data_IF_066447430494
#
_entry.id   IF_066447430494
#
_cell.length_a   1.000
_cell.length_b   1.000
_cell.length_c   1.000
_cell.angle_alpha   90.00
_cell.angle_beta   90.00
_cell.angle_gamma   90.00
#
_symmetry.space_group_name_H-M   'P 1'
#
loop_
_entity.id
_entity.type
_entity.pdbx_description
1 polymer ?
#
# COMPACT_ATOMS: atom_id res chain seq x y z
N UNK A 1 -3.24 -5.94 -17.43
CA UNK A 1 -3.13 -5.83 -15.73
C UNK A 1 -3.41 -4.49 -16.00
N UNK A 2 -3.90 -3.68 -14.74
CA UNK A 2 -3.84 -2.81 -14.74
C UNK A 2 -3.26 -2.08 -13.03
N UNK A 3 -3.07 -1.16 -12.29
CA UNK A 3 -2.24 -1.31 -10.75
C UNK A 3 -3.03 0.50 -10.26
N UNK A 4 -3.37 0.25 -9.37
CA UNK A 4 -3.24 1.45 -8.31
C UNK A 4 -3.64 1.86 -7.20
N UNK A 5 -2.81 2.66 -6.89
CA UNK A 5 -2.41 3.01 -5.43
C UNK A 5 -3.54 3.67 -4.53
N UNK A 6 -3.94 3.58 -3.41
CA UNK A 6 -4.69 4.39 -2.43
C UNK A 6 -4.19 4.67 -1.48
N UNK A 7 -4.42 5.74 -0.57
CA UNK A 7 -4.06 6.24 0.87
C UNK A 7 -4.76 6.92 1.16
N UNK A 8 -5.58 5.94 2.30
CA UNK A 8 -6.52 5.99 2.95
C UNK A 8 -6.31 6.78 4.18
N UNK A 9 -5.33 7.10 4.92
CA UNK A 9 -5.20 7.72 6.05
C UNK A 9 -3.46 8.13 6.10
N UNK A 10 -3.01 9.22 7.10
CA UNK A 10 -1.83 9.67 7.50
C UNK A 10 -2.24 9.84 8.82
N UNK A 11 -1.07 9.64 9.52
CA UNK A 11 -1.02 9.80 10.90
C UNK A 11 0.24 11.08 10.74
N UNK A 12 -0.14 12.32 11.66
CA UNK A 12 0.73 13.17 11.56
C UNK A 12 1.32 13.56 12.79
N UNK A 13 2.36 14.08 13.12
CA UNK A 13 2.85 14.84 14.44
C UNK A 13 2.57 16.32 14.43
N UNK A 14 1.97 16.89 14.98
CA UNK A 14 1.81 18.46 15.36
C UNK A 14 2.89 19.34 15.20
N UNK A 15 4.08 18.95 15.95
CA UNK A 15 5.04 19.45 15.62
C UNK A 15 6.70 18.01 15.76
N UNK A 16 7.38 18.59 14.94
CA UNK A 16 8.49 18.01 15.37
C UNK A 16 9.85 18.28 14.88
N UNK A 17 10.87 17.81 15.16
CA UNK A 17 11.87 18.53 14.67
C UNK A 17 11.82 20.15 13.99
N UNK A 18 11.20 20.78 14.61
CA UNK A 18 11.10 22.55 14.15
C UNK A 18 9.82 22.22 13.42
N UNK A 19 9.27 21.62 12.65
CA UNK A 19 8.08 21.47 11.53
C UNK A 19 7.07 21.02 12.12
N UNK A 20 5.87 21.65 11.26
CA UNK A 20 4.40 21.42 12.04
C UNK A 20 3.87 20.32 10.59
N UNK A 21 3.19 20.17 11.59
CA UNK A 21 2.22 18.91 10.59
C UNK A 21 3.00 17.59 10.15
N UNK A 22 3.77 16.88 10.29
CA UNK A 22 4.84 16.35 9.70
C UNK A 22 4.59 14.29 9.41
N UNK A 23 3.87 13.89 8.54
CA UNK A 23 3.78 12.71 8.21
C UNK A 23 4.71 11.59 8.68
N UNK A 24 4.20 10.69 9.68
CA UNK A 24 5.35 9.85 10.06
C UNK A 24 4.62 8.75 9.93
N UNK A 25 3.59 8.11 9.83
CA UNK A 25 2.70 6.83 9.13
C UNK A 25 2.06 7.19 7.88
N UNK A 26 2.38 6.40 7.05
CA UNK A 26 1.36 6.34 5.93
C UNK A 26 0.52 5.36 5.63
N UNK A 27 -1.06 4.67 5.59
CA UNK A 27 -1.48 3.58 5.67
C UNK A 27 -1.99 3.63 3.95
N UNK A 28 -1.25 2.20 3.40
CA UNK A 28 -1.70 2.57 1.87
C UNK A 28 -2.13 1.26 1.45
N UNK A 29 -3.07 1.30 0.25
CA UNK A 29 -3.50 -0.02 -0.65
C UNK A 29 -3.01 -0.32 -1.78
N UNK A 30 -3.02 -0.99 -2.29
CA UNK A 30 -2.42 -1.28 -3.38
C UNK A 30 -3.01 -2.48 -4.03
N UNK A 31 -3.80 -2.17 -5.29
CA UNK A 31 -4.80 -2.96 -6.44
C UNK A 31 -4.40 -3.81 -7.39
N UNK A 32 -4.47 -4.68 -8.07
CA UNK A 32 -4.14 -5.45 -9.23
C UNK A 32 -5.56 -5.62 -9.34
N UNK A 33 -5.84 -5.62 -10.73
CA UNK A 33 -6.70 -6.01 -12.03
C UNK A 33 -7.08 -6.16 -12.93
N UNK A 34 -7.47 -7.18 -13.07
CA UNK A 34 -7.53 -7.62 -14.80
C UNK A 34 -9.10 -8.52 -15.07
N UNK A 35 -9.50 -7.86 -16.04
CA UNK A 35 -10.73 -8.59 -16.84
C UNK A 35 -12.20 -8.79 -15.73
N UNK A 36 -11.92 -7.29 -14.47
CA UNK A 36 -12.85 -7.81 -13.31
C UNK A 36 -12.69 -8.39 -12.27
N UNK A 37 -11.67 -9.42 -12.47
CA UNK A 37 -10.88 -9.57 -11.50
C UNK A 37 -9.87 -8.88 -10.48
N UNK A 38 -9.83 -8.44 -9.08
CA UNK A 38 -9.11 -7.97 -8.49
C UNK A 38 -8.72 -8.50 -7.25
N UNK A 39 -7.05 -8.09 -6.84
CA UNK A 39 -6.64 -8.94 -5.73
C UNK A 39 -5.84 -7.41 -5.08
N UNK A 40 -6.05 -6.92 -3.92
CA UNK A 40 -5.47 -5.61 -3.23
C UNK A 40 -4.22 -6.49 -2.19
N UNK A 41 -3.63 -5.72 -1.93
CA UNK A 41 -2.36 -5.52 -0.53
C UNK A 41 -2.74 -4.36 0.75
N UNK A 42 -3.02 -4.23 1.15
CA UNK A 42 -2.72 -2.86 2.32
C UNK A 42 -1.50 -3.27 3.39
N UNK A 43 -0.87 -2.05 3.80
CA UNK A 43 -0.30 -1.87 4.75
C UNK A 43 0.37 -0.51 4.96
N UNK A 44 1.11 -0.27 5.86
CA UNK A 44 1.70 1.11 6.81
C UNK A 44 2.73 0.91 6.24
N UNK A 45 3.19 2.46 6.07
CA UNK A 45 5.21 2.45 6.44
C UNK A 45 5.36 3.55 7.38
N UNK A 46 6.31 3.38 8.17
CA UNK A 46 7.04 4.82 8.95
C UNK A 46 7.94 5.26 8.05
N UNK A 47 7.81 6.80 8.33
CA UNK A 47 8.27 7.63 7.65
C UNK A 47 9.08 9.39 8.73
N UNK A 48 10.00 8.47 9.34
CA UNK A 48 10.28 9.28 10.74
C UNK A 48 10.98 10.34 10.13
N UNK A 49 10.63 11.72 10.26
CA UNK A 49 11.51 12.65 9.78
C UNK A 49 12.93 13.47 11.31
N UNK A 50 13.81 13.72 10.29
CA UNK A 50 14.97 14.09 10.78
C UNK A 50 15.02 15.49 10.59
N UNK A 51 16.15 16.48 11.70
CA UNK A 51 15.99 17.68 10.84
C UNK A 51 17.34 17.55 10.06
N UNK A 52 17.26 18.13 9.26
CA UNK A 52 17.51 18.94 8.10
C UNK A 52 17.65 18.15 6.70
N UNK A 53 16.73 16.81 6.77
CA UNK A 53 16.17 16.40 5.95
C UNK A 53 15.02 17.43 4.95
N UNK A 54 14.88 17.02 3.52
CA UNK A 54 13.58 17.66 2.49
C UNK A 54 12.33 17.77 3.59
N UNK A 55 11.82 18.96 3.93
CA UNK A 55 10.78 18.55 4.20
C UNK A 55 9.24 18.96 3.11
N UNK A 56 8.25 18.62 2.74
CA UNK A 56 6.99 18.59 2.02
C UNK A 56 6.16 19.39 3.27
N UNK A 57 5.39 20.44 2.83
CA UNK A 57 4.01 20.42 4.26
C UNK A 57 3.26 19.92 3.84
N UNK A 58 2.22 19.44 4.98
CA UNK A 58 1.11 18.60 4.50
C UNK A 58 0.49 18.83 3.81
N UNK A 59 0.05 20.45 3.76
CA UNK A 59 -0.86 20.68 2.49
C UNK A 59 -0.41 20.89 0.97
N UNK A 60 1.05 20.63 0.75
CA UNK A 60 1.68 20.38 -0.40
C UNK A 60 1.82 19.44 -0.96
N UNK A 61 2.26 18.07 -0.23
CA UNK A 61 1.94 17.09 -0.25
C UNK A 61 1.08 16.31 -1.58
N UNK A 62 1.87 16.10 -2.64
CA UNK A 62 0.76 15.37 -3.50
C UNK A 62 0.72 13.70 -3.55
N UNK A 63 -0.06 13.18 -4.37
CA UNK A 63 -0.38 11.67 -4.22
C UNK A 63 1.43 11.26 -4.86
N UNK A 64 1.88 11.80 -5.91
CA UNK A 64 3.02 11.61 -6.34
C UNK A 64 4.13 11.00 -5.69
N UNK A 65 4.14 12.29 -4.51
CA UNK A 65 5.21 12.16 -3.42
C UNK A 65 4.81 11.02 -2.52
N UNK A 66 3.73 10.96 -2.52
CA UNK A 66 3.67 9.95 -1.20
C UNK A 66 3.88 8.16 -2.11
N UNK A 67 3.36 8.05 -3.55
CA UNK A 67 3.84 6.93 -3.98
C UNK A 67 4.91 6.70 -4.12
N UNK A 68 5.95 7.97 -4.22
CA UNK A 68 7.54 7.66 -3.92
C UNK A 68 7.71 7.17 -2.88
N UNK A 69 7.31 7.82 -1.71
CA UNK A 69 7.82 7.59 -0.34
C UNK A 69 7.56 5.88 -0.03
N UNK A 70 6.29 5.45 -0.50
CA UNK A 70 6.06 4.07 -0.11
C UNK A 70 6.95 3.48 -0.57
N UNK A 71 7.13 3.34 -2.15
CA UNK A 71 7.69 2.65 -3.51
C UNK A 71 9.39 2.39 -2.63
N UNK A 72 9.92 2.92 -1.55
CA UNK A 72 10.99 3.10 -1.24
C UNK A 72 11.20 2.20 -0.26
N UNK A 73 10.10 1.94 0.30
CA UNK A 73 9.94 1.30 1.44
C UNK A 73 8.93 -0.59 1.26
N UNK A 74 8.33 -0.61 0.25
CA UNK A 74 7.49 -2.04 -0.13
C UNK A 74 8.55 -2.57 -1.02
N UNK A 75 8.68 -3.95 -1.05
CA UNK A 75 8.65 -4.60 -2.22
C UNK A 75 7.68 -4.37 -3.44
N UNK A 76 7.64 -3.45 -4.73
CA UNK A 76 6.71 -3.69 -5.54
C UNK A 76 6.88 -4.34 -6.44
N UNK A 77 7.55 -5.01 -6.95
CA UNK A 77 7.62 -6.14 -7.77
C UNK A 77 7.32 -7.32 -7.21
N UNK A 78 7.56 -7.76 -5.87
CA UNK A 78 7.02 -8.65 -5.60
C UNK A 78 5.57 -8.58 -5.27
N UNK A 79 5.06 -7.39 -4.59
CA UNK A 79 3.43 -7.02 -4.90
C UNK A 79 2.57 -7.32 -6.47
N UNK A 80 3.52 -6.77 -7.79
CA UNK A 80 3.26 -7.04 -8.30
C UNK A 80 2.66 -8.63 -8.95
N UNK A 81 4.33 -9.05 -8.36
CA UNK A 81 4.01 -10.52 -8.53
C UNK A 81 3.16 -11.68 -8.22
N UNK A 82 2.51 -11.32 -6.53
CA UNK A 82 1.74 -11.77 -5.88
C UNK A 82 -0.09 -11.60 -6.94
N UNK A 83 -0.29 -10.20 -7.31
CA UNK A 83 -1.61 -9.93 -7.90
C UNK A 83 -1.68 -10.36 -8.71
N UNK A 84 -0.38 -11.01 -9.80
CA UNK A 84 -0.63 -12.19 -10.83
C UNK A 84 -1.00 -13.21 -10.79
N UNK A 85 -0.58 -13.62 -9.92
CA UNK A 85 -0.67 -15.00 -9.59
C UNK A 85 -1.95 -15.31 -8.44
N UNK A 86 -2.50 -14.31 -8.07
CA UNK A 86 -3.62 -14.63 -7.21
C UNK A 86 -5.01 -14.18 -8.03
N UNK A 87 -4.81 -13.16 -9.42
CA UNK A 87 -5.64 -13.47 -10.15
C UNK A 87 -5.50 -14.38 -11.20
N UNK A 88 -5.13 -14.63 -11.79
CA UNK A 88 -4.50 -16.10 -12.81
C UNK A 88 -5.06 -17.34 -11.63
N UNK A 89 -5.28 -17.38 -10.37
CA UNK A 89 -5.38 -18.32 -9.69
C UNK A 89 -7.30 -18.37 -9.82
N UNK A 90 -7.52 -16.90 -9.79
CA UNK A 90 -9.18 -16.18 -9.61
C UNK A 90 -9.52 -17.06 -10.78
N UNK A 91 -8.69 -16.66 -12.31
CA UNK A 91 -9.26 -16.68 -13.24
C UNK A 91 -9.77 -18.39 -13.55
N UNK A 92 -8.46 -19.14 -12.95
CA UNK A 92 -8.71 -20.51 -13.43
C UNK A 92 -7.88 -21.06 -11.89
N UNK A 93 -9.50 -21.56 -11.35
CA UNK A 93 -8.51 -22.06 -10.17
C UNK A 93 -8.40 -23.37 -9.76
N UNK A 94 -7.00 -23.43 -9.41
CA UNK A 94 -6.19 -24.75 -9.03
C UNK A 94 -6.36 -25.33 -8.28
N UNK A 95 -7.43 -24.81 -6.92
CA UNK A 95 -7.61 -25.13 -5.56
C UNK A 95 -9.11 -25.06 -5.08
N UNK A 96 -9.49 -26.14 -4.27
CA UNK A 96 -10.32 -25.60 -3.57
C UNK A 96 -10.28 -26.05 -2.18
N UNK A 97 -11.62 -24.91 -1.44
CA UNK A 97 -11.37 -25.18 0.26
C UNK A 97 -12.72 -25.62 0.19
N UNK A 98 -12.26 -26.86 0.84
CA UNK A 98 -13.40 -27.70 1.76
C UNK A 98 -13.62 -27.59 2.86
N UNK A 99 -14.21 -27.93 3.75
CA UNK A 99 -15.00 -27.60 5.49
C UNK A 99 -14.40 -29.27 5.91
N UNK A 100 -13.89 -29.08 6.89
CA UNK A 100 -13.51 -29.95 7.55
C UNK A 100 -14.68 -31.55 7.27
N UNK A 101 -14.46 -32.41 6.76
CA UNK A 101 -15.53 -33.60 6.79
C UNK A 101 -16.41 -33.81 7.85
N UNK A 102 -16.46 -33.59 8.75
CA UNK A 102 -16.78 -33.73 10.02
C UNK A 102 -18.05 -32.65 10.92
N UNK A 103 -17.59 -31.51 9.76
CA UNK A 103 -18.43 -30.47 10.04
C UNK A 103 -19.73 -30.44 8.80
N UNK A 104 -20.28 -32.03 8.11
CA UNK A 104 -21.06 -31.50 7.02
C UNK A 104 -22.42 -32.20 7.80
#
# INVERSE_FOLDING_TARGET
>A
MNYTWDFPQFEIRKESEGQQDVIYIVHWRYTGSEDGYLYSVIGTVSLPYSAGDPFIPFASVTKADVEGWVEDCVDLDEMKACAIAEIAEKKNPTTETVPPPWEL
#
